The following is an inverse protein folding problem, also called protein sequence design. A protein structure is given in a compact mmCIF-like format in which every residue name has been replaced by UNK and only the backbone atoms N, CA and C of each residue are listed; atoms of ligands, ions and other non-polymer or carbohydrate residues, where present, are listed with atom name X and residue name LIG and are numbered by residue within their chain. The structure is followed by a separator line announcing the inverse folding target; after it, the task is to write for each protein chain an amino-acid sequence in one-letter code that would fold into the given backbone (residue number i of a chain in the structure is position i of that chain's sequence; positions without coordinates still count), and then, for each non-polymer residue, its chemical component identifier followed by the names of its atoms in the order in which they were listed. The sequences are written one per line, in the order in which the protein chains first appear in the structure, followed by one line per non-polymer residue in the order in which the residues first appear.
data_IF_838237833003
#
_entry.id   IF_838237833003
#
_cell.length_a   1.000
_cell.length_b   1.000
_cell.length_c   1.000
_cell.angle_alpha   90.00
_cell.angle_beta   90.00
_cell.angle_gamma   90.00
#
_symmetry.space_group_name_H-M   'P 1'
#
loop_
_entity.id
_entity.type
_entity.pdbx_description
1 polymer ?
#
# COMPACT_ATOMS: atom_id res chain seq x y z
N UNK A 1 2.55 24.47 11.27
CA UNK A 1 2.66 25.48 10.39
C UNK A 1 3.74 26.70 11.33
N UNK A 2 3.62 26.60 12.53
CA UNK A 2 3.98 27.55 13.62
C UNK A 2 5.58 27.05 13.76
N UNK A 3 5.58 25.76 13.70
CA UNK A 3 7.24 25.02 14.30
C UNK A 3 8.15 25.30 12.99
N UNK A 4 7.49 24.77 11.81
CA UNK A 4 8.13 24.93 9.97
C UNK A 4 8.52 26.20 9.73
N UNK A 5 7.29 27.37 10.25
CA UNK A 5 7.72 28.83 10.02
C UNK A 5 8.92 29.18 10.98
N UNK A 6 9.16 28.68 12.28
CA UNK A 6 10.30 28.88 13.08
C UNK A 6 11.84 27.99 13.00
N UNK A 7 11.53 26.96 12.13
CA UNK A 7 12.48 25.70 12.40
C UNK A 7 13.51 25.97 10.94
N UNK A 8 12.21 26.12 10.11
CA UNK A 8 12.40 25.59 8.66
C UNK A 8 12.60 23.91 8.03
N UNK A 9 12.14 23.12 9.18
CA UNK A 9 12.61 21.67 9.35
C UNK A 9 11.37 21.21 8.19
N UNK A 10 12.02 20.52 7.27
CA UNK A 10 11.07 19.83 6.38
C UNK A 10 10.54 18.92 7.14
N UNK A 11 11.01 17.93 7.82
CA UNK A 11 10.00 16.93 9.23
C UNK A 11 8.70 17.75 9.70
N UNK A 12 8.81 19.18 10.19
CA UNK A 12 7.47 19.43 10.18
C UNK A 12 6.72 20.16 9.29
N UNK A 13 7.02 20.30 8.31
CA UNK A 13 6.17 20.67 6.77
C UNK A 13 5.70 19.63 6.65
N UNK A 14 6.10 17.77 6.60
CA UNK A 14 5.64 16.82 5.75
C UNK A 14 4.60 15.60 7.28
N UNK A 15 4.89 16.42 8.40
CA UNK A 15 3.82 16.12 9.01
C UNK A 15 2.60 16.94 9.13
N UNK A 16 2.53 18.30 8.55
CA UNK A 16 1.95 19.25 8.61
C UNK A 16 1.03 19.01 7.50
N UNK A 17 1.30 18.50 5.96
CA UNK A 17 1.04 17.99 4.79
C UNK A 17 -0.16 16.82 5.08
N UNK A 18 0.54 15.63 5.70
CA UNK A 18 0.13 14.37 6.23
C UNK A 18 -1.40 14.95 6.92
N UNK A 19 -1.16 15.68 7.71
CA UNK A 19 -2.51 15.70 8.77
C UNK A 19 -3.38 16.71 8.04
N UNK A 20 -2.99 17.69 7.14
CA UNK A 20 -4.07 18.33 6.14
C UNK A 20 -4.23 16.94 4.93
N UNK A 21 -3.62 16.65 4.27
CA UNK A 21 -4.39 15.71 3.84
C UNK A 21 -5.56 14.73 4.10
N UNK A 22 -5.00 14.29 5.46
CA UNK A 22 -6.34 13.06 6.17
C UNK A 22 -7.38 13.97 5.93
N UNK A 23 -7.31 14.76 7.09
CA UNK A 23 -8.58 15.74 6.67
C UNK A 23 -9.35 15.81 5.82
N UNK A 24 -8.77 16.24 4.90
CA UNK A 24 -9.14 16.38 3.37
C UNK A 24 -9.55 15.33 2.71
N UNK A 25 -9.29 13.99 2.76
CA UNK A 25 -9.97 12.73 3.21
C UNK A 25 -10.92 12.38 3.61
N UNK A 26 -11.39 12.61 4.60
CA UNK A 26 -12.97 12.58 5.48
C UNK A 26 -13.17 13.42 5.38
N UNK A 27 -13.52 14.66 5.09
CA UNK A 27 -14.06 15.56 4.38
C UNK A 27 -14.23 15.21 2.86
N UNK A 28 -13.91 14.53 2.33
CA UNK A 28 -14.09 14.31 0.89
C UNK A 28 -13.54 14.96 -0.32
N UNK A 29 -13.07 16.18 0.20
CA UNK A 29 -12.19 17.03 -0.63
C UNK A 29 -11.06 16.69 -1.44
N UNK A 30 -10.93 15.91 -2.52
CA UNK A 30 -10.02 15.66 -3.51
C UNK A 30 -9.77 16.38 -4.52
N UNK A 31 -10.97 17.60 -4.83
CA UNK A 31 -11.17 18.28 -5.63
C UNK A 31 -10.27 19.59 -5.59
N UNK A 32 -10.45 20.20 -4.46
CA UNK A 32 -9.57 22.06 -3.96
C UNK A 32 -8.35 21.45 -4.42
N UNK A 33 -7.69 23.15 -4.87
CA UNK A 33 -6.83 23.36 -5.55
C UNK A 33 -5.66 23.32 -4.29
N UNK A 34 -6.00 23.60 -3.01
CA UNK A 34 -5.15 23.16 -2.11
C UNK A 34 -4.63 21.82 -1.84
N UNK A 35 -5.66 20.89 -1.98
CA UNK A 35 -5.42 19.31 -1.78
C UNK A 35 -4.56 19.10 -2.98
N UNK A 36 -4.57 19.54 -4.09
CA UNK A 36 -3.42 18.55 -5.53
C UNK A 36 -2.30 19.75 -5.42
N UNK A 37 -2.22 20.63 -5.14
CA UNK A 37 -0.70 21.94 -4.35
C UNK A 37 0.21 20.69 -3.22
N UNK A 38 -0.83 20.55 -2.35
CA UNK A 38 -0.53 19.56 -0.93
C UNK A 38 0.30 18.26 -1.13
N UNK A 39 -0.81 17.38 -1.96
CA UNK A 39 -0.74 16.17 -2.67
C UNK A 39 0.72 16.20 -3.74
N UNK A 40 0.94 16.89 -4.39
CA UNK A 40 2.07 17.32 -5.73
C UNK A 40 3.02 17.30 -4.52
N UNK A 41 3.09 18.52 -3.48
CA UNK A 41 4.54 18.79 -2.53
C UNK A 41 4.77 17.13 -1.88
N UNK A 42 4.05 16.46 -1.71
CA UNK A 42 4.04 15.00 -0.57
C UNK A 42 4.62 14.30 -2.17
N UNK A 43 4.06 14.08 -3.20
CA UNK A 43 4.36 13.21 -4.30
C UNK A 43 5.63 13.18 -5.04
N UNK A 44 6.63 14.91 -4.88
CA UNK A 44 7.42 15.34 -5.51
C UNK A 44 8.87 14.74 -4.13
N UNK A 45 8.40 15.16 -3.03
CA UNK A 45 9.31 14.33 -1.76
C UNK A 45 9.62 13.16 -2.19
N UNK A 46 8.72 12.50 -2.12
CA UNK A 46 8.87 10.78 -1.85
C UNK A 46 9.53 10.51 -3.06
N UNK A 47 9.41 10.60 -4.45
CA UNK A 47 10.10 10.49 -5.58
C UNK A 47 11.58 11.19 -5.64
N UNK A 48 11.90 12.21 -4.94
CA UNK A 48 13.21 12.84 -4.99
C UNK A 48 13.71 12.14 -3.94
N UNK A 49 13.46 11.32 -2.68
CA UNK A 49 14.49 10.82 -1.90
C UNK A 49 15.05 9.21 -2.68
N UNK A 50 16.29 9.20 -2.47
CA UNK A 50 16.61 8.23 -2.71
C UNK A 50 16.58 6.71 -1.94
N UNK A 51 16.99 6.89 -1.05
CA UNK A 51 16.54 5.74 0.20
C UNK A 51 15.57 6.37 0.93
N UNK A 52 14.82 5.17 1.39
CA UNK A 52 13.35 5.43 2.35
C UNK A 52 13.45 4.64 3.75
N UNK A 53 13.97 5.06 4.72
CA UNK A 53 14.02 4.88 6.03
C UNK A 53 12.52 4.96 6.54
N UNK A 54 12.31 4.74 7.64
CA UNK A 54 10.83 3.88 8.37
C UNK A 54 10.29 5.47 8.48
N UNK A 55 10.31 6.81 8.31
CA UNK A 55 9.27 7.86 8.29
C UNK A 55 9.10 7.78 6.50
N UNK A 56 9.79 7.60 5.72
CA UNK A 56 9.13 7.89 4.38
C UNK A 56 8.14 6.59 4.22
N UNK A 57 8.85 5.40 4.29
CA UNK A 57 7.90 4.55 4.38
C UNK A 57 6.23 4.51 5.19
N UNK A 58 6.09 4.86 6.26
CA UNK A 58 5.23 5.53 6.83
C UNK A 58 4.48 6.24 6.16
N UNK A 59 4.89 7.65 5.91
CA UNK A 59 4.59 8.44 4.91
C UNK A 59 3.81 8.44 3.52
N UNK A 60 4.42 7.07 2.80
CA UNK A 60 3.85 7.03 1.59
C UNK A 60 2.74 5.97 1.85
N UNK A 61 2.90 5.21 3.06
CA UNK A 61 2.08 4.04 3.23
C UNK A 61 0.48 4.63 3.21
N UNK A 62 0.57 5.66 4.49
CA UNK A 62 -0.72 6.53 4.83
C UNK A 62 -1.31 7.61 3.84
N UNK A 63 -0.74 7.49 3.23
CA UNK A 63 -0.78 8.80 1.92
C UNK A 63 -1.14 7.83 0.15
N UNK A 64 -1.20 6.97 0.47
CA UNK A 64 -1.44 6.02 -1.20
C UNK A 64 -2.70 6.68 -1.93
N UNK A 65 -3.72 7.05 -0.99
CA UNK A 65 -4.85 7.74 -1.85
C UNK A 65 -4.54 9.04 -2.76
N UNK A 66 -3.55 9.49 -2.34
CA UNK A 66 -2.86 10.72 -3.38
C UNK A 66 -2.28 10.46 -4.43
N UNK A 67 -2.16 9.30 -4.61
CA UNK A 67 -1.48 8.76 -6.16
C UNK A 67 -2.29 8.59 -6.73
N UNK A 68 -2.83 8.97 -8.16
CA UNK A 68 -3.69 8.45 -9.30
C UNK A 68 -2.81 7.19 -9.74
N UNK A 69 -3.74 6.18 -10.27
CA UNK A 69 -3.02 4.81 -10.89
C UNK A 69 -2.09 5.34 -12.02
N UNK A 70 -2.71 6.47 -12.59
CA UNK A 70 -1.60 6.34 -13.88
C UNK A 70 -0.20 6.69 -13.41
N UNK A 71 0.11 7.82 -12.25
CA UNK A 71 1.41 8.36 -11.44
C UNK A 71 1.82 6.89 -10.53
N UNK A 72 1.30 5.99 -9.76
CA UNK A 72 1.62 4.76 -9.52
C UNK A 72 2.44 3.94 -9.98
N UNK A 73 1.14 3.87 -11.26
CA UNK A 73 2.27 2.42 -12.22
C UNK A 73 3.12 2.77 -12.54
N UNK A 74 3.20 4.27 -13.62
CA UNK A 74 4.83 4.71 -13.64
C UNK A 74 5.85 4.80 -12.83
N UNK A 75 5.30 5.10 -11.52
CA UNK A 75 6.66 5.04 -10.63
C UNK A 75 6.72 3.57 -9.90
N UNK A 76 5.74 3.23 -10.31
CA UNK A 76 5.66 1.75 -9.40
C UNK A 76 7.25 1.20 -9.35
N UNK A 77 8.00 0.84 -10.32
CA UNK A 77 9.49 0.26 -10.81
C UNK A 77 10.57 0.74 -9.29
N UNK A 78 10.18 1.98 -9.20
CA UNK A 78 11.11 3.03 -8.43
C UNK A 78 11.00 2.70 -7.24
N UNK A 79 9.60 3.07 -6.92
CA UNK A 79 8.70 2.50 -5.60
C UNK A 79 9.36 1.08 -4.86
N UNK A 80 8.93 0.26 -5.60
CA UNK A 80 9.42 -1.14 -5.42
C UNK A 80 10.90 -1.49 -4.79
N UNK A 81 12.15 -0.76 -5.81
CA UNK A 81 13.57 -0.78 -5.61
C UNK A 81 14.20 -0.29 -4.40
N UNK A 82 13.16 1.00 -3.71
CA UNK A 82 13.16 1.46 -2.81
C UNK A 82 12.42 0.56 -1.51
N UNK A 83 11.74 -0.09 -1.88
CA UNK A 83 11.34 -0.77 -0.52
C UNK A 83 12.19 -1.82 -0.50
N UNK A 84 12.88 -2.87 -1.77
CA UNK A 84 13.24 -3.61 -2.07
C UNK A 84 15.01 -3.71 -1.19
N UNK A 85 15.58 -2.59 -1.32
CA UNK A 85 16.82 -2.21 -0.65
C UNK A 85 16.69 -3.09 0.56
N UNK A 86 15.51 -2.56 1.08
CA UNK A 86 15.75 -2.77 2.98
C UNK A 86 15.24 -4.30 2.91
N UNK A 87 14.88 -4.78 1.76
CA UNK A 87 14.42 -6.30 2.23
C UNK A 87 14.84 -7.33 2.95
N UNK A 88 16.07 -7.53 2.76
CA UNK A 88 17.05 -8.04 4.07
C UNK A 88 17.52 -8.10 5.36
N UNK A 89 17.31 -6.77 5.67
CA UNK A 89 16.93 -6.34 7.31
C UNK A 89 15.39 -6.42 7.66
N UNK A 90 15.85 -7.30 8.92
CA UNK A 90 14.24 -7.56 9.32
C UNK A 90 13.90 -6.89 10.40
N UNK A 91 14.50 -5.66 10.29
CA UNK A 91 14.00 -4.43 11.49
C UNK A 91 13.25 -3.99 10.38
N UNK A 92 12.86 -4.18 8.94
CA UNK A 92 12.50 -3.55 8.26
C UNK A 92 10.96 -4.50 7.51
N UNK A 93 11.02 -5.38 7.51
CA UNK A 93 10.29 -6.90 7.23
C UNK A 93 8.87 -6.28 7.38
N UNK A 94 8.19 -5.90 8.75
CA UNK A 94 7.21 -5.29 8.58
C UNK A 94 6.73 -4.08 8.20
N UNK A 95 7.50 -3.59 8.24
CA UNK A 95 7.22 -1.62 7.20
C UNK A 95 7.07 -2.27 5.67
N UNK A 96 7.56 -3.11 5.20
CA UNK A 96 7.74 -3.83 3.74
C UNK A 96 6.27 -4.59 3.29
N UNK A 97 5.95 -5.40 4.65
CA UNK A 97 4.79 -6.27 4.38
C UNK A 97 3.68 -5.01 4.51
N UNK A 98 3.71 -4.40 5.54
CA UNK A 98 2.19 -3.12 5.06
C UNK A 98 2.28 -2.37 4.24
N UNK A 99 3.40 -1.86 3.62
CA UNK A 99 3.39 -1.17 2.60
C UNK A 99 2.98 -2.17 0.67
N UNK A 100 3.56 -3.45 1.11
CA UNK A 100 3.24 -4.40 -0.11
C UNK A 100 1.39 -5.25 -0.16
N UNK A 101 0.96 -5.31 1.21
CA UNK A 101 -0.28 -5.67 1.25
C UNK A 101 -1.24 -4.19 1.21
N UNK A 102 -0.96 -2.90 1.98
CA UNK A 102 -1.67 -1.76 1.15
C UNK A 102 -1.66 -1.79 0.07
N UNK A 103 -0.72 -1.92 -0.65
CA UNK A 103 -0.65 -1.43 -2.22
C UNK A 103 -1.51 -2.63 -2.96
N UNK A 104 -1.15 -4.02 -2.59
CA UNK A 104 -2.18 -4.78 -3.03
C UNK A 104 -3.88 -4.64 -3.14
N UNK A 105 -4.35 -4.32 -1.57
CA UNK A 105 -5.51 -3.88 -1.32
C UNK A 105 -5.68 -2.23 -2.06
N UNK A 106 -5.46 -1.36 -2.23
CA UNK A 106 -5.07 -0.44 -2.89
C UNK A 106 -5.84 -0.84 -4.47
N UNK A 107 -4.82 -1.30 -5.35
CA UNK A 107 -5.25 -1.89 -6.53
C UNK A 107 -5.95 -2.96 -6.66
N UNK A 108 -6.52 -3.48 -5.81
CA UNK A 108 -7.79 -3.97 -5.71
C UNK A 108 -8.84 -3.41 -6.11
N UNK A 109 -9.29 -2.84 -4.63
CA UNK A 109 -9.97 -1.23 -4.76
C UNK A 109 -10.40 -0.45 -6.44
N UNK A 110 -8.99 0.04 -6.56
CA UNK A 110 -9.42 0.38 -8.12
C UNK A 110 -9.08 -0.84 -9.18
N UNK A 111 -9.98 -2.04 -8.96
CA UNK A 111 -9.61 -3.43 -9.56
C UNK A 111 -9.13 -3.15 -10.98
N UNK A 112 -7.38 -2.76 -11.02
CA UNK A 112 -6.45 -2.93 -11.60
C UNK A 112 -5.57 -3.44 -10.93
N UNK A 113 -5.81 -4.44 -12.47
CA UNK A 113 -4.60 -5.81 -12.35
C UNK A 113 -3.29 -5.60 -12.67
N UNK A 114 -2.87 -4.57 -13.47
CA UNK A 114 -1.58 -3.76 -13.77
C UNK A 114 -1.20 -3.50 -12.65
N UNK A 115 -1.60 -2.62 -11.75
CA UNK A 115 -1.32 -1.83 -10.99
C UNK A 115 -1.26 -3.30 -9.88
N UNK A 116 -1.71 -4.25 -9.60
CA UNK A 116 -1.57 -5.15 -8.34
C UNK A 116 -0.16 -6.05 -8.77
N UNK A 117 -0.43 -6.37 -9.62
CA UNK A 117 0.49 -6.92 -10.77
C UNK A 117 2.11 -7.07 -9.89
N UNK A 118 2.76 -5.80 -9.93
CA UNK A 118 3.82 -5.06 -9.62
C UNK A 118 3.92 -5.66 -8.08
N UNK A 119 3.12 -5.42 -7.09
CA UNK A 119 3.15 -5.98 -5.68
C UNK A 119 3.48 -7.52 -5.42
N UNK A 120 2.67 -8.25 -6.21
CA UNK A 120 2.64 -9.57 -6.24
C UNK A 120 3.71 -10.33 -6.38
N UNK A 121 4.37 -10.10 -7.47
CA UNK A 121 5.95 -10.36 -7.89
C UNK A 121 6.83 -9.72 -7.21
N UNK A 122 6.90 -8.82 -6.15
CA UNK A 122 7.49 -7.94 -5.02
C UNK A 122 7.59 -8.95 -3.99
N UNK A 123 6.54 -9.84 -4.03
CA UNK A 123 6.09 -10.85 -2.77
C UNK A 123 7.10 -12.09 -2.86
N UNK A 124 7.10 -12.17 -4.40
CA UNK A 124 8.11 -13.80 -4.83
C UNK A 124 9.64 -13.29 -4.11
N UNK A 125 10.10 -11.76 -4.88
CA UNK A 125 11.48 -11.77 -4.65
C UNK A 125 11.82 -11.30 -3.18
N UNK A 126 10.73 -11.31 -2.22
CA UNK A 126 11.53 -11.26 -1.05
C UNK A 126 11.88 -12.42 -0.19
N UNK A 127 12.97 -12.17 0.63
CA UNK A 127 13.42 -13.52 1.81
C UNK A 127 12.38 -14.12 2.09
N UNK A 128 12.84 -15.82 1.82
CA UNK A 128 11.71 -16.78 2.51
C UNK A 128 12.01 -16.63 4.02
N UNK A 129 11.96 -15.68 4.92
CA UNK A 129 12.16 -15.62 6.31
C UNK A 129 10.80 -15.68 7.13
N UNK A 130 10.80 -16.10 8.51
CA UNK A 130 9.57 -16.37 9.54
C UNK A 130 8.92 -14.66 9.47
N UNK A 131 10.02 -13.50 8.95
CA UNK A 131 9.59 -12.31 8.94
C UNK A 131 8.34 -11.39 8.01
N UNK A 132 8.83 -12.74 6.75
CA UNK A 132 7.54 -12.18 5.57
C UNK A 132 6.33 -13.17 5.71
N UNK A 133 6.35 -14.28 6.56
CA UNK A 133 5.10 -15.22 6.48
C UNK A 133 3.97 -14.54 6.12
N UNK A 134 3.52 -13.61 6.99
CA UNK A 134 2.64 -13.01 7.17
C UNK A 134 1.59 -12.12 5.99
N UNK A 135 2.96 -11.68 5.48
CA UNK A 135 2.80 -11.27 3.77
C UNK A 135 2.84 -12.52 2.58
N UNK A 136 3.09 -12.96 2.94
CA UNK A 136 3.61 -14.17 1.97
C UNK A 136 2.30 -15.11 1.76
N UNK A 137 1.67 -15.30 2.94
CA UNK A 137 0.42 -16.02 3.30
C UNK A 137 -0.67 -15.10 2.56
N UNK A 138 -0.68 -13.87 2.23
CA UNK A 138 -1.39 -13.06 1.38
C UNK A 138 -1.71 -13.33 -0.07
N UNK A 139 -0.55 -13.86 -0.45
CA UNK A 139 -0.01 -14.07 -1.57
C UNK A 139 -1.12 -14.91 -2.83
N UNK A 140 -1.64 -16.04 -2.48
CA UNK A 140 -2.60 -16.94 -2.86
C UNK A 140 -3.95 -16.22 -3.02
N UNK A 141 -4.68 -15.44 -1.79
CA UNK A 141 -5.71 -14.86 -1.90
C UNK A 141 -5.64 -13.48 -3.03
N UNK A 142 -4.34 -12.40 -3.13
CA UNK A 142 -4.41 -11.43 -3.80
C UNK A 142 -3.69 -12.27 -5.27
N UNK A 143 -3.40 -13.32 -5.73
CA UNK A 143 -3.17 -13.49 -6.58
C UNK A 143 -5.05 -14.25 -7.36
N UNK A 144 -5.65 -15.06 -6.46
CA UNK A 144 -7.44 -14.89 -6.72
C UNK A 144 -8.10 -13.65 -7.43
N UNK A 145 -7.85 -12.41 -6.89
CA UNK A 145 -8.17 -11.35 -7.08
C UNK A 145 -7.47 -10.85 -8.31
N UNK A 146 -6.19 -11.34 -9.12
CA UNK A 146 -5.58 -10.42 -9.93
C UNK A 146 -6.23 -11.55 -10.90
N UNK A 147 -6.55 -12.50 -10.70
CA UNK A 147 -7.14 -13.96 -12.05
C UNK A 147 -8.44 -13.07 -12.41
N UNK A 148 -8.75 -13.43 -11.59
CA UNK A 148 -10.76 -12.58 -11.41
C UNK A 148 -10.36 -11.31 -12.07
N UNK A 149 -9.86 -10.33 -11.86
CA UNK A 149 -9.78 -9.25 -12.43
C UNK A 149 -9.40 -8.98 -14.13
N UNK A 150 -8.68 -9.94 -14.42
CA UNK A 150 -8.29 -10.48 -15.72
C UNK A 150 -9.26 -10.93 -16.31
N UNK A 151 -10.07 -12.60 -15.80
CA UNK A 151 -10.56 -13.54 -16.22
C UNK A 151 -11.90 -13.65 -16.19
N UNK A 152 -12.64 -12.49 -14.80
CA UNK A 152 -13.79 -13.04 -14.61
C UNK A 152 -14.45 -13.87 -13.96
N UNK A 153 -13.04 -14.83 -13.53
CA UNK A 153 -13.87 -16.08 -13.10
C UNK A 153 -12.55 -16.07 -11.74
N UNK A 154 -13.03 -17.24 -10.46
CA UNK A 154 -12.69 -16.85 -8.99
C UNK A 154 -12.58 -18.32 -9.03
N UNK A 155 -11.66 -18.79 -7.99
CA UNK A 155 -11.78 -19.64 -7.64
C UNK A 155 -11.97 -19.81 -6.02
N UNK A 156 -13.19 -19.75 -5.61
CA UNK A 156 -13.68 -19.42 -4.15
C UNK A 156 -13.23 -20.84 -3.75
N UNK A 157 -12.72 -22.02 -3.65
CA UNK A 157 -12.24 -22.97 -3.01
C UNK A 157 -11.01 -22.72 -2.26
N UNK A 158 -10.22 -22.29 -3.40
CA UNK A 158 -8.89 -21.56 -3.28
C UNK A 158 -8.54 -19.99 -2.32
N UNK A 159 -9.97 -19.32 -2.12
CA UNK A 159 -9.96 -17.97 -1.61
C UNK A 159 -10.39 -18.94 -0.03
N UNK A 160 -11.07 -19.47 -0.22
CA UNK A 160 -11.73 -20.11 0.92
C UNK A 160 -10.44 -20.96 2.10
N UNK A 161 -9.66 -21.62 1.46
CA UNK A 161 -8.69 -21.65 1.73
C UNK A 161 -7.65 -20.93 2.49
N UNK A 162 -7.77 -19.94 1.39
CA UNK A 162 -6.42 -18.56 2.00
C UNK A 162 -7.27 -18.24 3.21
N UNK A 163 -8.59 -17.97 3.57
CA UNK A 163 -8.97 -17.36 4.43
C UNK A 163 -9.27 -18.25 5.57
N UNK A 164 -9.01 -19.56 5.54
CA UNK A 164 -8.91 -20.81 6.55
C UNK A 164 -7.74 -20.32 7.10
N UNK A 165 -6.49 -20.07 6.50
CA UNK A 165 -5.58 -19.97 6.82
C UNK A 165 -5.12 -19.09 7.94
N UNK A 166 -5.64 -17.74 7.64
CA UNK A 166 -5.35 -16.25 8.33
C UNK A 166 -6.14 -16.89 9.77
N UNK A 167 -7.19 -17.64 9.88
CA UNK A 167 -7.93 -17.62 10.55
C UNK A 167 -6.96 -18.90 12.02
N UNK A 168 -6.72 -19.71 11.54
CA UNK A 168 -5.49 -20.77 11.88
C UNK A 168 -4.42 -20.14 12.79
N UNK A 169 -4.24 -18.51 12.02
CA UNK A 169 -2.86 -18.08 12.96
C UNK A 169 -3.03 -17.42 13.89
N UNK A 170 -4.89 -17.17 14.08
CA UNK A 170 -5.05 -16.30 15.40
C UNK A 170 -5.71 -15.15 14.41
N UNK A 171 -6.08 -14.70 13.40
CA UNK A 171 -6.27 -13.36 12.90
C UNK A 171 -8.23 -13.90 12.42
N UNK A 172 -8.58 -13.91 13.80
CA UNK A 172 -10.19 -13.77 13.71
C UNK A 172 -11.13 -13.12 13.00
N UNK A 173 -10.67 -11.89 13.15
CA UNK A 173 -11.08 -10.53 12.55
C UNK A 173 -11.08 -10.52 10.71
N UNK A 174 -9.78 -11.23 10.82
CA UNK A 174 -9.04 -10.73 9.31
C UNK A 174 -9.96 -11.45 8.44
N UNK A 175 -10.38 -12.59 8.04
CA UNK A 175 -11.32 -13.56 7.21
C UNK A 175 -12.42 -12.53 6.79
N UNK A 176 -13.13 -12.03 7.92
CA UNK A 176 -14.47 -11.02 7.82
C UNK A 176 -14.41 -9.79 6.70
N UNK A 177 -13.10 -8.81 7.17
CA UNK A 177 -12.63 -8.24 6.52
C UNK A 177 -12.13 -8.12 4.74
N UNK A 178 -11.59 -9.16 4.56
CA UNK A 178 -11.16 -9.72 3.08
C UNK A 178 -12.62 -10.13 2.49
N UNK A 179 -13.36 -10.69 3.15
CA UNK A 179 -14.54 -10.96 2.73
C UNK A 179 -15.69 -10.03 2.33
N UNK A 180 -15.36 -8.45 3.26
CA UNK A 180 -15.82 -7.71 2.79
C UNK A 180 -15.15 -7.02 0.91
N UNK A 181 -14.04 -7.36 0.95
CA UNK A 181 -12.96 -6.81 -0.10
C UNK A 181 -13.37 -7.60 -1.30
N UNK A 182 -13.45 -9.02 -1.17
CA UNK A 182 -14.68 -9.72 -1.80
C UNK A 182 -15.74 -9.23 -1.97
N UNK A 183 -16.65 -9.54 -1.61
CA UNK A 183 -18.12 -9.09 -2.48
C UNK A 183 -18.17 -7.61 -2.90
N UNK A 184 -17.06 -6.50 -2.44
CA UNK A 184 -17.27 -5.00 -2.86
C UNK A 184 -16.85 -5.09 -4.30
N UNK A 185 -15.98 -5.72 -4.40
CA UNK A 185 -15.04 -6.18 -6.05
C UNK A 185 -16.07 -6.63 -6.72
N UNK A 186 -16.90 -8.02 -6.52
CA UNK A 186 -17.34 -8.83 -7.24
C UNK A 186 -18.12 -8.73 -7.93
N UNK A 187 -19.43 -7.33 -6.72
CA UNK A 187 -20.42 -6.61 -7.47
C UNK A 187 -20.09 -5.46 -8.25
#
# INVERSE_FOLDING_TARGET
MIEYHQSKDVFYLLLYLQGSLENARQEADFHSILFKEQAQTVQEYLFRIETWGKFEFTFFINLLFIFDEELLQRQMPQILDKIMTQAEDYLYSNMISVAILNGCHYATLKKNPSLLQPFLQTIDSLPNTPHYFYLKSHRPFYEQIHHYLRTKQIDLEQVNQSLACFKQMGYDTHEERLRVLINDFML
#
